data_IF_723393335406
#
_entry.id   IF_723393335406
#
_cell.length_a   1.000
_cell.length_b   1.000
_cell.length_c   1.000
_cell.angle_alpha   90.00
_cell.angle_beta   90.00
_cell.angle_gamma   90.00
#
_symmetry.space_group_name_H-M   'P 1'
#
loop_
_entity.id
_entity.type
_entity.pdbx_description
1 polymer ?
#
# COMPACT_ATOMS: atom_id res chain seq x y z
N UNK A 1 -0.14 12.61 -0.27
CA UNK A 1 -0.29 11.09 0.63
C UNK A 1 -0.32 10.05 -0.34
N UNK A 2 -0.31 9.25 0.37
CA UNK A 2 0.16 7.50 -0.67
C UNK A 2 -1.78 7.11 -0.10
N UNK A 3 -1.86 6.57 -1.37
CA UNK A 3 -3.43 5.57 -0.65
C UNK A 3 -2.80 4.51 -1.53
N UNK A 4 -2.80 3.42 -0.97
CA UNK A 4 -3.06 1.54 -1.36
C UNK A 4 -4.31 1.36 -1.71
N UNK A 5 -4.85 0.77 -2.85
CA UNK A 5 -5.86 -0.05 -2.89
C UNK A 5 -5.81 -1.30 -2.98
N UNK A 6 -6.59 -1.99 -1.89
CA UNK A 6 -5.93 -3.38 -1.68
C UNK A 6 -7.59 -3.80 -1.57
N UNK A 7 -7.74 -4.91 -2.81
CA UNK A 7 -8.56 -6.05 -2.37
C UNK A 7 -8.56 -6.73 -1.49
N UNK A 8 -9.23 -6.78 -0.24
CA UNK A 8 -9.24 -7.38 1.29
C UNK A 8 -10.70 -8.23 1.41
N UNK A 9 -10.49 -9.74 1.21
CA UNK A 9 -11.76 -10.39 1.71
C UNK A 9 -12.74 -9.41 3.22
N UNK A 10 -14.08 -9.88 2.39
CA UNK A 10 -15.00 -8.86 3.28
C UNK A 10 -15.36 -7.55 2.96
N UNK A 11 -14.53 -6.60 2.23
CA UNK A 11 -14.95 -4.89 1.68
C UNK A 11 -14.10 -4.39 3.02
N UNK A 12 -14.71 -3.11 3.23
CA UNK A 12 -13.54 -2.03 3.90
C UNK A 12 -14.52 -2.24 5.30
N UNK A 13 -15.89 -2.03 5.27
CA UNK A 13 -16.92 -2.31 6.36
C UNK A 13 -16.88 -3.59 7.17
N UNK A 14 -16.53 -4.21 6.55
CA UNK A 14 -16.49 -5.90 7.63
C UNK A 14 -15.18 -5.77 8.26
N UNK A 15 -14.20 -5.02 7.45
CA UNK A 15 -12.72 -5.15 7.97
C UNK A 15 -12.45 -3.83 9.19
N UNK A 16 -13.25 -3.01 8.91
CA UNK A 16 -13.38 -1.73 10.38
C UNK A 16 -14.53 -2.15 11.56
N UNK A 17 -15.60 -2.94 11.48
CA UNK A 17 -16.31 -3.12 11.86
C UNK A 17 -15.63 -4.59 13.38
N UNK A 18 -14.96 -5.09 12.57
CA UNK A 18 -13.94 -5.94 13.78
C UNK A 18 -13.17 -5.49 13.73
N UNK A 19 -12.29 -6.24 14.98
CA UNK A 19 -10.65 -5.83 15.24
C UNK A 19 -9.50 -6.01 14.65
N UNK A 20 -9.51 -6.16 13.01
CA UNK A 20 -8.67 -6.57 12.18
C UNK A 20 -7.56 -5.26 11.71
N UNK A 21 -6.52 -5.91 11.25
CA UNK A 21 -5.30 -5.13 10.68
C UNK A 21 -4.81 -5.79 9.73
N UNK A 22 -3.92 -4.73 9.03
CA UNK A 22 -2.96 -4.72 7.82
C UNK A 22 -1.55 -5.18 8.58
N UNK A 23 -1.23 -6.49 8.60
CA UNK A 23 0.33 -6.76 8.74
C UNK A 23 1.34 -6.88 7.84
N UNK A 24 2.11 -6.25 7.69
CA UNK A 24 3.54 -6.49 6.59
C UNK A 24 4.76 -6.94 7.23
N UNK A 25 4.66 -7.71 6.88
CA UNK A 25 5.90 -8.60 7.25
C UNK A 25 7.01 -7.97 6.29
N UNK A 26 8.30 -7.60 6.99
CA UNK A 26 9.15 -6.91 6.10
C UNK A 26 10.66 -7.71 6.56
N UNK A 27 11.94 -7.85 5.43
CA UNK A 27 12.99 -8.72 5.45
C UNK A 27 13.73 -6.92 5.47
N UNK A 28 14.82 -6.96 6.64
CA UNK A 28 15.82 -6.10 6.16
C UNK A 28 16.55 -6.19 5.52
N UNK A 29 16.82 -5.15 4.91
CA UNK A 29 17.83 -5.05 3.36
C UNK A 29 19.33 -4.87 3.57
N UNK A 30 19.31 -3.75 4.34
CA UNK A 30 20.81 -3.30 5.17
C UNK A 30 21.57 -4.41 5.09
N UNK A 31 22.66 -4.56 3.97
CA UNK A 31 23.71 -4.56 4.28
C UNK A 31 24.28 -3.83 5.08
N UNK A 32 25.00 -4.29 6.25
CA UNK A 32 25.89 -3.87 7.37
C UNK A 32 26.81 -2.42 7.30
N UNK A 33 27.47 -2.47 6.16
CA UNK A 33 28.62 -1.74 5.53
C UNK A 33 28.54 -0.60 4.90
N UNK A 34 27.51 -0.15 4.65
CA UNK A 34 27.10 1.03 3.59
C UNK A 34 25.95 2.09 4.66
N UNK A 35 26.81 2.91 5.28
CA UNK A 35 25.72 4.43 6.09
C UNK A 35 24.81 5.35 5.02
N UNK A 36 24.80 4.78 3.94
CA UNK A 36 24.25 5.74 3.14
C UNK A 36 22.94 5.73 2.25
N UNK A 37 22.57 4.61 2.47
CA UNK A 37 21.11 3.67 1.35
C UNK A 37 20.24 4.81 1.71
N UNK A 38 19.38 4.90 0.83
CA UNK A 38 18.11 5.61 0.76
C UNK A 38 16.93 4.35 1.30
N UNK A 39 16.57 5.09 2.60
CA UNK A 39 15.27 4.25 3.38
C UNK A 39 14.38 3.89 3.06
N UNK A 40 13.79 4.36 1.50
CA UNK A 40 12.63 3.35 0.48
C UNK A 40 13.50 1.64 0.45
N UNK A 41 15.10 1.52 0.56
CA UNK A 41 15.73 0.13 0.63
C UNK A 41 16.08 -0.29 1.67
N UNK A 42 16.05 0.30 3.03
CA UNK A 42 16.05 -0.44 4.05
C UNK A 42 15.34 -1.45 4.59
N UNK A 43 13.94 -1.85 3.88
CA UNK A 43 13.47 -2.83 4.09
C UNK A 43 12.38 -3.35 2.62
N UNK A 44 12.67 -4.77 3.04
CA UNK A 44 11.41 -5.44 1.55
C UNK A 44 10.22 -5.42 2.38
N UNK A 45 9.40 -5.80 1.31
CA UNK A 45 8.11 -6.61 2.26
C UNK A 45 7.96 -7.60 1.73
N UNK A 46 7.87 -8.91 2.48
CA UNK A 46 7.91 -10.53 1.99
C UNK A 46 6.59 -10.57 1.80
N UNK A 47 5.40 -9.86 2.46
CA UNK A 47 4.17 -10.13 2.57
C UNK A 47 3.42 -9.01 3.47
N UNK A 48 1.79 -9.08 2.93
CA UNK A 48 0.66 -8.35 3.59
C UNK A 48 -0.41 -8.93 3.84
N UNK A 49 -0.89 -8.89 4.51
CA UNK A 49 -2.35 -10.08 5.25
C UNK A 49 -3.19 -8.97 6.15
N UNK A 50 -4.25 -9.09 5.49
CA UNK A 50 -5.38 -8.99 6.94
C UNK A 50 -5.47 -9.62 7.93
N UNK A 51 -5.65 -9.46 9.21
CA UNK A 51 -5.29 -10.57 9.91
C UNK A 51 -6.21 -9.94 11.26
N UNK A 52 -6.71 -10.79 12.05
CA UNK A 52 -7.73 -10.75 13.01
C UNK A 52 -6.67 -10.63 13.96
N UNK A 53 -7.14 -9.50 15.35
CA UNK A 53 -6.55 -9.29 16.35
C UNK A 53 -5.78 -10.54 16.98
N UNK A 54 -6.71 -12.19 17.38
CA UNK A 54 -6.80 -12.47 18.31
C UNK A 54 -5.99 -14.01 17.46
N UNK A 55 -5.75 -13.42 16.27
CA UNK A 55 -4.98 -14.83 15.18
C UNK A 55 -3.17 -14.56 15.56
N UNK A 56 -3.02 -13.27 15.95
CA UNK A 56 -1.30 -13.49 16.68
C UNK A 56 -1.42 -13.06 17.49
N UNK A 57 -0.44 -13.78 18.70
CA UNK A 57 -0.10 -13.44 19.91
C UNK A 57 0.09 -11.94 20.24
N UNK A 58 0.92 -11.15 19.46
CA UNK A 58 1.42 -10.41 19.72
C UNK A 58 0.39 -8.86 19.18
N UNK A 59 -0.40 -9.00 18.18
CA UNK A 59 -1.34 -7.98 17.72
C UNK A 59 -2.56 -8.16 19.17
N UNK A 60 -2.78 -9.10 19.69
CA UNK A 60 -3.57 -8.68 21.44
C UNK A 60 -3.00 -8.62 21.82
N UNK A 61 -2.02 -8.15 22.79
CA UNK A 61 -1.13 -7.42 23.61
C UNK A 61 -1.29 -6.28 23.10
N UNK A 62 -0.71 -5.34 21.54
CA UNK A 62 -0.75 -4.17 20.85
C UNK A 62 -1.95 -3.61 20.95
N UNK A 63 -2.92 -4.49 20.96
CA UNK A 63 -4.56 -3.68 20.39
C UNK A 63 -4.72 -2.70 21.65
N UNK A 64 -4.81 -3.03 22.46
CA UNK A 64 -5.69 -2.26 23.53
C UNK A 64 -4.29 -1.40 24.11
N UNK A 65 -3.35 -1.40 24.09
CA UNK A 65 -2.65 -0.01 24.53
C UNK A 65 -2.28 0.96 23.58
N UNK A 66 -1.80 0.47 22.63
CA UNK A 66 -1.42 1.14 21.30
C UNK A 66 -2.08 1.26 20.28
N UNK A 67 -2.61 0.35 19.52
CA UNK A 67 -3.49 0.71 18.34
C UNK A 67 -5.12 1.06 18.49
N UNK A 68 -5.97 1.08 18.99
CA UNK A 68 -7.65 1.61 19.62
C UNK A 68 -7.11 2.73 20.39
N UNK A 69 -6.21 3.42 20.80
CA UNK A 69 -5.59 5.00 20.96
C UNK A 69 -5.34 5.60 19.89
N UNK A 70 -3.78 5.13 19.34
CA UNK A 70 -4.11 5.64 18.07
C UNK A 70 -4.70 6.04 17.09
N UNK A 71 -6.06 4.58 16.75
CA UNK A 71 -7.21 4.79 15.72
C UNK A 71 -7.88 6.31 16.13
N UNK A 72 -8.19 5.89 17.51
CA UNK A 72 -8.98 7.53 18.14
C UNK A 72 -8.45 8.57 17.81
N UNK A 73 -7.09 8.93 18.56
CA UNK A 73 -6.43 10.06 18.10
C UNK A 73 -6.05 10.64 16.77
N UNK A 74 -6.10 9.09 15.93
CA UNK A 74 -5.89 9.52 14.46
C UNK A 74 -7.16 10.19 13.75
N UNK A 75 -8.17 9.37 14.08
CA UNK A 75 -9.64 9.86 14.03
C UNK A 75 -10.34 11.62 14.06
N UNK A 76 -9.63 11.69 15.26
CA UNK A 76 -10.01 12.51 16.33
C UNK A 76 -9.28 14.17 15.47
N UNK A 77 -8.09 13.56 14.72
CA UNK A 77 -7.20 14.94 14.07
C UNK A 77 -8.14 14.76 12.77
N UNK A 78 -8.21 13.78 12.17
CA UNK A 78 -8.70 13.60 10.74
C UNK A 78 -10.57 14.44 10.74
N UNK A 79 -11.22 14.27 11.46
CA UNK A 79 -12.38 14.80 11.80
C UNK A 79 -12.32 16.40 11.63
N UNK A 80 -11.35 16.91 12.54
CA UNK A 80 -11.19 18.45 12.44
C UNK A 80 -10.34 19.02 11.24
N UNK A 81 -9.68 18.41 10.33
CA UNK A 81 -8.79 18.50 9.35
C UNK A 81 -9.08 17.99 7.51
N UNK A 82 -10.01 17.45 7.80
CA UNK A 82 -10.45 16.46 6.53
C UNK A 82 -12.33 16.59 6.01
N UNK A 83 -12.38 17.49 5.27
CA UNK A 83 -13.52 17.65 4.78
C UNK A 83 -13.27 16.73 3.44
N UNK A 84 -13.72 15.31 3.49
CA UNK A 84 -13.64 14.04 2.40
C UNK A 84 -14.92 13.21 2.72
N UNK A 85 -15.99 13.21 2.18
CA UNK A 85 -16.73 12.43 2.34
C UNK A 85 -16.63 10.86 2.23
N UNK A 86 -15.56 10.39 1.25
CA UNK A 86 -14.99 9.19 1.17
C UNK A 86 -14.55 8.48 2.21
N UNK A 87 -13.98 9.20 3.42
CA UNK A 87 -13.19 8.76 4.60
C UNK A 87 -14.06 7.72 5.62
N UNK A 88 -14.05 7.03 5.56
CA UNK A 88 -14.64 5.80 6.26
C UNK A 88 -14.21 5.62 7.67
N UNK A 89 -12.80 5.68 7.90
CA UNK A 89 -11.89 5.36 8.92
C UNK A 89 -10.61 5.67 9.25
N UNK A 90 -10.38 4.97 10.31
CA UNK A 90 -8.56 4.01 10.60
C UNK A 90 -8.62 3.17 10.77
N UNK A 91 -7.58 2.26 9.35
CA UNK A 91 -7.29 1.10 9.64
C UNK A 91 -6.15 0.91 10.36
N UNK A 92 -5.66 -0.02 11.31
CA UNK A 92 -4.69 -0.40 12.07
C UNK A 92 -3.69 -0.97 11.15
N UNK A 93 -2.42 -0.84 10.95
CA UNK A 93 -1.32 -1.23 10.09
C UNK A 93 0.19 -1.71 11.25
N UNK A 94 -0.08 -2.46 11.12
CA UNK A 94 1.39 -2.84 11.95
C UNK A 94 2.81 -3.65 10.63
N UNK A 95 3.56 -3.00 10.78
CA UNK A 95 5.00 -3.48 10.26
C UNK A 95 6.11 -4.42 11.47
N UNK A 96 6.15 -5.62 11.06
CA UNK A 96 6.97 -6.72 11.65
C UNK A 96 8.15 -6.86 10.46
N UNK A 97 9.52 -6.94 11.60
CA UNK A 97 10.55 -6.95 10.70
C UNK A 97 11.00 -8.72 11.21
N UNK A 98 11.35 -9.56 10.30
CA UNK A 98 11.32 -10.65 10.57
C UNK A 98 12.93 -10.82 11.24
N UNK A 99 13.08 -11.26 11.90
CA UNK A 99 14.37 -11.81 12.23
C UNK A 99 15.02 -11.08 13.89
N UNK A 100 14.28 -9.69 13.78
CA UNK A 100 14.82 -8.79 14.39
C UNK A 100 13.48 -8.48 15.69
N UNK A 101 12.45 -9.17 15.86
CA UNK A 101 11.33 -9.02 16.78
C UNK A 101 10.91 -7.37 17.21
N UNK A 102 11.19 -6.58 16.17
CA UNK A 102 10.77 -5.10 15.87
C UNK A 102 9.52 -5.24 15.75
N UNK A 103 8.30 -4.89 15.99
CA UNK A 103 7.22 -4.58 15.51
C UNK A 103 7.16 -3.01 15.99
N UNK A 104 6.40 -2.30 14.57
CA UNK A 104 6.03 -0.63 14.61
C UNK A 104 4.64 -0.69 13.94
N UNK A 105 3.56 0.26 14.33
CA UNK A 105 2.71 0.11 14.81
C UNK A 105 1.76 1.59 13.92
N UNK A 106 0.60 1.82 13.40
CA UNK A 106 -0.06 3.02 12.82
C UNK A 106 -1.10 2.68 12.42
N UNK A 107 -1.90 3.83 12.18
CA UNK A 107 -3.20 3.60 11.37
C UNK A 107 -2.84 4.37 10.05
N UNK A 108 -3.45 4.02 9.27
CA UNK A 108 -4.30 4.41 7.73
C UNK A 108 -5.48 4.92 7.56
N UNK A 109 -5.65 5.93 6.76
CA UNK A 109 -6.57 6.64 6.45
C UNK A 109 -7.63 5.29 4.85
N UNK A 110 -9.11 4.71 5.81
CA UNK A 110 -10.06 3.99 4.49
C UNK A 110 -11.18 4.82 3.87
N UNK A 111 -10.95 4.50 2.43
CA UNK A 111 -11.95 5.05 2.07
C UNK A 111 -12.70 4.22 1.44
N UNK A 112 -13.93 4.66 1.09
CA UNK A 112 -15.20 3.18 0.29
C UNK A 112 -14.41 3.72 -1.27
N UNK A 113 -14.79 2.38 -2.06
CA UNK A 113 -14.54 2.57 -3.09
C UNK A 113 -15.66 3.75 -3.47
N UNK A 114 -15.00 5.01 -4.88
CA UNK A 114 -15.70 5.52 -5.47
C UNK A 114 -16.49 5.65 -6.16
N UNK A 115 -16.98 4.68 -7.34
CA UNK A 115 -17.64 3.80 -8.58
C UNK A 115 -18.42 2.53 -8.17
N UNK A 116 -18.21 1.63 -6.91
CA UNK A 116 -19.14 1.00 -6.87
C UNK A 116 -19.81 1.02 -5.68
N UNK A 117 -21.25 0.14 -5.68
CA UNK A 117 -21.88 -0.16 -4.39
C UNK A 117 -21.17 -0.50 -3.57
N UNK A 118 -21.32 -0.76 -1.85
CA UNK A 118 -20.70 -1.40 -0.96
C UNK A 118 -20.69 -2.85 -0.97
N UNK A 119 -21.70 -3.37 -1.98
CA UNK A 119 -22.08 -4.76 -2.11
C UNK A 119 -21.52 -5.08 -3.22
N UNK A 120 -21.01 -4.49 -4.55
CA UNK A 120 -20.74 -5.03 -5.36
C UNK A 120 -19.18 -5.84 -5.26
N UNK A 121 -19.27 -7.32 -5.62
CA UNK A 121 -17.95 -7.98 -5.40
C UNK A 121 -17.48 -8.69 -7.12
N UNK A 122 -16.32 -8.02 -7.24
CA UNK A 122 -15.69 -8.00 -8.70
C UNK A 122 -15.68 -8.99 -9.26
N UNK A 123 -16.01 -9.11 -10.55
CA UNK A 123 -16.48 -10.61 -11.55
C UNK A 123 -15.05 -10.90 -11.30
N UNK A 124 -15.21 -12.40 -11.28
CA UNK A 124 -13.65 -13.33 -11.16
C UNK A 124 -12.56 -13.09 -12.25
N UNK A 125 -13.22 -12.45 -13.14
CA UNK A 125 -11.46 -11.39 -14.35
C UNK A 125 -11.14 -10.37 -13.43
N UNK A 126 -11.93 -9.58 -12.91
CA UNK A 126 -11.67 -8.53 -12.37
C UNK A 126 -10.65 -8.05 -11.43
N UNK A 127 -11.23 -9.33 -10.49
CA UNK A 127 -10.46 -9.84 -9.59
C UNK A 127 -8.71 -10.26 -9.40
N UNK A 128 -8.98 -10.98 -10.79
CA UNK A 128 -7.91 -11.83 -11.18
C UNK A 128 -6.62 -10.39 -11.18
N UNK A 129 -7.13 -9.20 -12.20
CA UNK A 129 -6.53 -8.15 -12.18
C UNK A 129 -6.50 -7.11 -11.24
N UNK A 130 -7.09 -7.59 -9.92
CA UNK A 130 -6.49 -6.76 -8.90
C UNK A 130 -5.43 -7.69 -7.87
N UNK A 131 -5.76 -8.69 -8.03
CA UNK A 131 -4.06 -9.77 -7.57
C UNK A 131 -3.04 -9.05 -8.49
N UNK A 132 -3.09 -9.00 -10.18
CA UNK A 132 -1.97 -8.05 -10.17
C UNK A 132 -1.28 -7.26 -10.30
N UNK A 133 -2.51 -6.56 -9.69
CA UNK A 133 -2.21 -5.26 -9.52
C UNK A 133 -1.46 -4.87 -8.20
N UNK A 134 -1.99 -6.09 -7.21
CA UNK A 134 -1.02 -5.82 -5.92
C UNK A 134 -0.17 -6.33 -6.11
N UNK A 135 0.20 -7.34 -7.13
CA UNK A 135 2.07 -7.69 -7.22
C UNK A 135 2.48 -6.55 -7.93
N UNK A 136 1.75 -5.43 -8.75
CA UNK A 136 2.50 -4.58 -9.46
C UNK A 136 2.78 -3.35 -8.10
N UNK A 137 2.03 -3.31 -7.29
CA UNK A 137 2.24 -2.36 -6.47
C UNK A 137 3.42 -2.40 -5.60
N UNK A 138 3.27 -4.16 -5.35
CA UNK A 138 4.24 -4.39 -3.93
C UNK A 138 5.44 -4.31 -4.98
N UNK A 139 5.89 -4.93 -5.89
CA UNK A 139 7.01 -4.91 -6.40
C UNK A 139 8.00 -3.61 -6.68
N UNK A 140 6.85 -2.66 -7.13
CA UNK A 140 7.21 -1.14 -6.97
C UNK A 140 7.99 -0.62 -5.29
N UNK A 141 6.77 -1.04 -4.78
CA UNK A 141 7.21 -0.37 -3.51
C UNK A 141 8.35 -1.04 -2.73
N UNK A 142 8.94 -1.83 -3.27
CA UNK A 142 10.17 -2.83 -2.84
C UNK A 142 11.48 -2.20 -3.66
N UNK A 143 11.10 -1.33 -4.57
CA UNK A 143 11.90 -0.70 -5.57
C UNK A 143 11.95 0.82 -4.97
N UNK A 144 11.30 0.99 -4.27
CA UNK A 144 11.43 2.54 -3.43
C UNK A 144 10.42 3.36 -4.92
N UNK A 145 9.71 2.82 -6.00
CA UNK A 145 9.09 3.18 -6.66
C UNK A 145 7.56 3.48 -5.72
N UNK A 146 7.29 5.53 -6.02
CA UNK A 146 5.70 5.41 -5.82
C UNK A 146 4.59 5.62 -6.73
N UNK A 147 3.85 5.62 -6.61
CA UNK A 147 2.33 6.21 -7.61
C UNK A 147 1.57 7.05 -6.25
N UNK A 148 1.21 7.81 -7.75
CA UNK A 148 0.06 8.72 -7.00
C UNK A 148 -0.80 9.39 -7.79
N UNK A 149 -1.73 9.81 -7.34
CA UNK A 149 -2.73 9.75 -8.39
C UNK A 149 -2.45 10.92 -9.66
N UNK A 150 -2.85 11.13 -10.93
CA UNK A 150 -2.40 11.60 -11.89
C UNK A 150 -2.95 12.88 -11.64
N UNK A 151 -2.20 14.53 -12.12
CA UNK A 151 -2.87 15.29 -12.54
C UNK A 151 -3.89 15.38 -13.49
N UNK A 152 -3.60 15.09 -14.66
CA UNK A 152 -4.60 14.97 -16.06
C UNK A 152 -5.24 13.65 -16.10
N UNK A 153 -6.36 13.81 -15.59
CA UNK A 153 -7.33 12.91 -15.18
C UNK A 153 -8.11 11.82 -16.71
N UNK A 154 -7.07 12.23 -17.81
CA UNK A 154 -7.53 11.61 -19.12
C UNK A 154 -6.45 10.31 -19.01
N UNK A 155 -5.10 10.45 -18.01
CA UNK A 155 -4.30 9.73 -17.68
C UNK A 155 -4.43 8.37 -17.83
N UNK A 156 -3.87 7.08 -18.02
CA UNK A 156 -4.46 5.83 -17.50
C UNK A 156 -3.12 5.30 -16.49
N UNK A 157 -2.40 5.39 -16.31
CA UNK A 157 -1.36 4.97 -15.73
C UNK A 157 -1.31 6.09 -14.14
N UNK A 158 -0.83 6.18 -13.18
CA UNK A 158 -0.26 7.09 -12.02
C UNK A 158 0.92 7.71 -12.61
N UNK A 159 1.05 8.82 -11.55
CA UNK A 159 2.14 9.13 -11.60
C UNK A 159 3.04 8.13 -10.94
N UNK A 160 3.98 7.88 -11.72
CA UNK A 160 5.28 7.29 -11.11
C UNK A 160 6.59 8.30 -10.52
N UNK A 161 7.65 7.74 -9.75
CA UNK A 161 8.32 7.92 -9.63
C UNK A 161 9.24 7.78 -8.06
N UNK A 162 10.54 8.14 -7.81
CA UNK A 162 11.07 7.75 -6.44
C UNK A 162 11.88 9.24 -5.67
N UNK A 163 11.61 8.94 -4.50
CA UNK A 163 11.91 9.78 -3.51
C UNK A 163 13.47 9.77 -3.38
N UNK A 164 13.68 10.72 -3.61
CA UNK A 164 15.62 11.12 -2.99
C UNK A 164 15.60 12.12 -2.15
N UNK A 165 16.47 11.61 -0.80
CA UNK A 165 17.42 12.69 -0.06
C UNK A 165 17.75 13.91 -0.65
N UNK A 166 17.14 15.53 -0.98
CA UNK A 166 17.87 16.69 -1.03
C UNK A 166 18.72 17.49 -0.29
N UNK A 167 19.84 18.40 -1.02
CA UNK A 167 20.16 18.78 -0.15
C UNK A 167 22.26 18.02 0.38
N UNK A 168 23.20 19.59 0.70
CA UNK A 168 24.26 18.89 1.61
C UNK A 168 23.74 18.28 2.55
N UNK A 169 22.80 19.03 3.85
CA UNK A 169 21.96 18.27 4.86
C UNK A 169 21.54 16.98 4.51
N UNK A 170 21.00 16.60 3.78
CA UNK A 170 19.94 15.54 3.19
C UNK A 170 18.01 15.74 4.41
N UNK A 171 18.05 17.11 4.36
CA UNK A 171 16.66 17.69 5.20
C UNK A 171 15.94 17.46 4.81
N UNK A 172 15.41 17.09 3.40
CA UNK A 172 14.43 17.07 2.44
C UNK A 172 13.95 16.33 1.49
N UNK A 173 12.96 16.04 1.13
CA UNK A 173 12.46 14.55 0.12
C UNK A 173 12.22 14.92 -0.98
N UNK A 174 12.55 14.81 -2.41
CA UNK A 174 12.28 14.79 -3.34
C UNK A 174 11.71 13.72 -4.32
N UNK A 175 10.95 13.83 -4.83
CA UNK A 175 10.08 13.53 -5.67
C UNK A 175 10.75 13.15 -7.08
N UNK A 176 11.98 12.57 -7.79
CA UNK A 176 12.15 12.59 -9.18
C UNK A 176 10.74 11.79 -9.97
N UNK A 177 10.18 12.57 -10.67
CA UNK A 177 9.42 11.79 -11.74
C UNK A 177 10.36 11.05 -12.60
N UNK A 178 10.12 9.84 -13.24
CA UNK A 178 11.07 8.66 -13.94
C UNK A 178 9.83 8.45 -15.35
N UNK A 179 9.68 8.72 -16.28
CA UNK A 179 8.63 8.98 -17.20
C UNK A 179 9.01 7.17 -17.95
N UNK A 180 10.14 6.87 -17.73
CA UNK A 180 10.13 5.16 -18.24
C UNK A 180 10.08 4.34 -17.40
N UNK A 181 9.11 4.50 -16.10
CA UNK A 181 9.43 3.60 -15.35
C UNK A 181 8.15 2.42 -15.83
N UNK A 182 7.36 2.58 -16.35
CA UNK A 182 6.29 1.94 -16.89
C UNK A 182 6.53 0.96 -18.21
N UNK A 183 7.24 1.68 -19.12
CA UNK A 183 7.75 1.57 -20.56
C UNK A 183 8.95 -0.06 -20.37
N UNK A 184 9.73 0.76 -19.32
CA UNK A 184 11.48 0.75 -19.06
C UNK A 184 11.57 -0.60 -18.05
N UNK A 185 10.71 -0.39 -17.12
CA UNK A 185 10.76 -1.03 -16.03
C UNK A 185 9.51 -1.88 -15.48
N UNK A 186 8.16 -1.89 -15.53
CA UNK A 186 7.20 -2.28 -15.14
C UNK A 186 6.37 -3.83 -15.60
N UNK A 187 6.47 -2.75 -17.19
CA UNK A 187 6.14 -3.42 -18.50
C UNK A 187 6.94 -4.87 -18.86
N UNK A 188 8.27 -4.17 -18.94
CA UNK A 188 9.44 -5.66 -18.99
C UNK A 188 9.40 -7.03 -17.72
N UNK A 189 8.88 -5.85 -16.82
CA UNK A 189 9.34 -7.26 -15.37
C UNK A 189 7.81 -7.73 -15.39
N UNK A 190 6.16 -7.71 -15.96
CA UNK A 190 5.26 -8.32 -16.27
C UNK A 190 6.16 -9.48 -17.47
N UNK A 191 6.68 -9.49 -17.94
CA UNK A 191 6.73 -9.99 -19.46
C UNK A 191 7.62 -11.04 -19.02
N UNK A 192 8.72 -10.75 -18.17
CA UNK A 192 10.04 -11.98 -17.66
C UNK A 192 9.29 -12.47 -16.10
N UNK A 193 8.15 -12.80 -15.81
CA UNK A 193 7.30 -12.96 -14.63
C UNK A 193 6.14 -13.47 -14.59
N UNK A 194 5.99 -14.29 -16.30
CA UNK A 194 4.05 -14.13 -16.43
C UNK A 194 3.65 -15.02 -15.07
N UNK A 195 4.11 -15.99 -15.04
CA UNK A 195 3.23 -17.03 -14.00
C UNK A 195 3.11 -16.52 -12.62
N UNK A 196 3.67 -15.32 -12.20
CA UNK A 196 3.18 -14.36 -11.25
C UNK A 196 1.79 -13.35 -11.10
N UNK A 197 1.26 -12.97 -12.91
CA UNK A 197 -0.13 -12.38 -13.65
C UNK A 197 -0.81 -13.24 -14.14
N UNK A 198 -1.76 -12.56 -12.87
CA UNK A 198 -2.62 -14.49 -12.99
C UNK A 198 -3.87 -14.08 -14.43
N UNK A 199 -4.21 -12.60 -14.43
CA UNK A 199 -5.32 -12.18 -15.44
C UNK A 199 -4.94 -12.20 -16.27
N UNK A 200 -4.14 -12.60 -17.19
CA UNK A 200 -3.66 -12.41 -18.73
C UNK A 200 -3.59 -10.63 -19.21
N UNK A 201 -3.87 -10.20 -18.89
CA UNK A 201 -4.03 -8.99 -18.75
C UNK A 201 -3.04 -7.65 -19.21
N UNK A 202 -3.02 -6.89 -20.08
CA UNK A 202 -1.63 -5.85 -20.05
C UNK A 202 -1.63 -4.89 -19.16
N UNK A 203 -0.54 -4.34 -18.57
CA UNK A 203 -0.49 -3.03 -17.73
C UNK A 203 -1.49 -2.46 -17.60
N UNK A 204 -1.60 -1.59 -19.34
CA UNK A 204 -2.48 -0.45 -19.17
C UNK A 204 -4.07 -1.06 -18.90
N UNK A 205 -4.34 -2.39 -19.40
CA UNK A 205 -5.85 -3.05 -19.14
C UNK A 205 -6.00 -2.92 -17.57
N UNK A 206 -4.84 -3.47 -16.69
CA UNK A 206 -4.99 -3.33 -15.58
C UNK A 206 -4.92 -2.30 -14.53
N UNK A 207 -4.43 -1.13 -15.11
CA UNK A 207 -4.80 0.04 -14.54
C UNK A 207 -6.23 0.59 -15.03
N UNK A 208 -6.63 0.77 -16.24
CA UNK A 208 -7.73 0.90 -16.82
C UNK A 208 -8.97 0.56 -16.22
N UNK A 209 -8.53 -0.55 -15.65
CA UNK A 209 -10.04 -1.49 -14.78
C UNK A 209 -9.78 -0.94 -13.50
N UNK A 210 -9.04 -0.68 -12.75
CA UNK A 210 -8.42 -0.21 -11.61
C UNK A 210 -9.08 1.17 -11.44
N UNK A 211 -9.12 2.15 -12.45
CA UNK A 211 -9.52 3.85 -12.80
C UNK A 211 -10.68 3.88 -12.65
N UNK A 212 -11.57 2.44 -13.13
CA UNK A 212 -12.94 2.15 -13.66
C UNK A 212 -13.36 1.89 -12.26
N UNK A 213 -13.10 1.48 -11.17
CA UNK A 213 -13.20 0.89 -9.74
C UNK A 213 -13.51 1.89 -9.02
#
# INVERSE_FOLDING_TARGET
MMHIALYVNGGVDHNLAAPHAMVYYLESLADESEHNQDPSQAFGILNAKIIHKDDLFFLASLWEDDSVADRQRVLACWRESVTDPDLVGAFPVMFIVQGSGGVSSTCYKAYRPLRHPVDASPEPALRLAFDDLNVLCWRAINLGIVFERPKDTTQIYPEAGVYSLVGRSRKGWKKTSTPDIWEGFLAPMMKRHPDEFLSGLHLEMIWALFENW
#
